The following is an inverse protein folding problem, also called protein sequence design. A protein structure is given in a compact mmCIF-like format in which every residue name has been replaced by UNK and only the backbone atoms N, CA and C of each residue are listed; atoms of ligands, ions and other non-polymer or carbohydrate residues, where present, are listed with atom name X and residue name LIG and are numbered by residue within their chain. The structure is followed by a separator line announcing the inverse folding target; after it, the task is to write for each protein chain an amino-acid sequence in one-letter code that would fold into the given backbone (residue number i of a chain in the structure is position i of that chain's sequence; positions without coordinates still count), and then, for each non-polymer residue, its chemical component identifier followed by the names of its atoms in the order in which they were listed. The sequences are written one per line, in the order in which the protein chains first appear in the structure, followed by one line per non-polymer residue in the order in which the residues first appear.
data_IF_394762171397
#
_entry.id   IF_394762171397
#
_cell.length_a   1.000
_cell.length_b   1.000
_cell.length_c   1.000
_cell.angle_alpha   90.00
_cell.angle_beta   90.00
_cell.angle_gamma   90.00
#
_symmetry.space_group_name_H-M   'P 1'
#
loop_
_entity.id
_entity.type
_entity.pdbx_description
1 polymer ?
#
# COMPACT_ATOMS: atom_id res chain seq x y z
N UNK A 1 4.71 10.52 -18.96
CA UNK A 1 6.07 9.71 -19.68
C UNK A 1 6.36 8.91 -18.95
N UNK A 2 6.59 7.49 -19.43
CA UNK A 2 7.76 6.37 -19.19
C UNK A 2 8.78 5.91 -19.89
N UNK A 3 9.64 5.54 -19.53
CA UNK A 3 11.25 5.05 -19.82
C UNK A 3 10.72 3.81 -19.99
N UNK A 4 10.07 3.11 -19.25
CA UNK A 4 9.51 1.98 -20.06
C UNK A 4 8.51 1.40 -20.72
N UNK A 5 8.57 0.51 -21.80
CA UNK A 5 7.12 0.12 -22.86
C UNK A 5 6.19 -0.33 -22.19
N UNK A 6 6.01 -0.26 -20.68
CA UNK A 6 5.07 -0.68 -19.81
C UNK A 6 4.44 -0.08 -18.87
N UNK A 7 3.37 -0.06 -18.10
CA UNK A 7 2.46 0.46 -17.20
C UNK A 7 3.23 0.03 -15.79
N UNK A 8 3.51 0.89 -14.53
CA UNK A 8 3.54 0.35 -13.54
C UNK A 8 4.71 0.61 -12.97
N UNK A 9 5.97 1.39 -13.62
CA UNK A 9 7.32 1.25 -12.68
C UNK A 9 7.63 0.15 -12.23
N UNK A 10 7.87 0.43 -10.88
CA UNK A 10 8.11 -0.82 -9.98
C UNK A 10 7.44 -1.78 -9.62
N UNK A 11 6.08 -1.40 -9.66
CA UNK A 11 4.59 -2.02 -8.93
C UNK A 11 4.03 -3.24 -10.32
N UNK A 12 5.20 -3.49 -11.41
CA UNK A 12 4.56 -3.68 -12.23
C UNK A 12 3.89 -4.96 -12.27
N UNK A 13 2.99 -5.38 -12.62
CA UNK A 13 2.70 -6.97 -12.96
C UNK A 13 3.10 -7.56 -14.28
N UNK A 14 4.25 -8.60 -13.89
CA UNK A 14 5.05 -9.41 -14.89
C UNK A 14 3.81 -10.71 -15.58
N UNK A 15 4.23 -10.93 -16.58
CA UNK A 15 3.54 -11.83 -17.26
C UNK A 15 4.76 -12.94 -16.74
N UNK A 16 4.38 -14.32 -16.80
CA UNK A 16 5.65 -15.54 -16.97
C UNK A 16 6.80 -15.43 -17.33
N UNK A 17 6.69 -14.81 -18.96
CA UNK A 17 8.05 -14.93 -19.50
C UNK A 17 8.79 -13.67 -18.88
N UNK A 18 8.43 -12.73 -18.38
CA UNK A 18 8.64 -11.03 -18.05
C UNK A 18 9.45 -11.52 -16.58
N UNK A 19 8.80 -12.36 -15.94
CA UNK A 19 9.00 -12.56 -14.51
C UNK A 19 10.21 -13.81 -14.73
N UNK A 20 10.23 -14.69 -15.34
CA UNK A 20 11.34 -15.96 -15.95
C UNK A 20 12.51 -14.94 -16.20
N UNK A 21 13.03 -13.68 -17.13
CA UNK A 21 13.71 -13.37 -17.81
C UNK A 21 13.81 -12.45 -16.39
N UNK A 22 13.35 -11.86 -15.74
CA UNK A 22 13.80 -10.60 -14.90
C UNK A 22 14.62 -11.47 -13.52
N UNK A 23 14.16 -12.52 -13.27
CA UNK A 23 15.09 -13.34 -11.96
C UNK A 23 15.83 -14.61 -12.08
N UNK A 24 15.69 -15.08 -13.68
CA UNK A 24 16.48 -16.03 -13.93
C UNK A 24 17.37 -15.57 -15.51
N UNK A 25 17.10 -14.56 -15.84
CA UNK A 25 17.94 -13.96 -16.95
C UNK A 25 17.68 -14.82 -18.28
N UNK A 26 16.55 -16.03 -18.41
CA UNK A 26 16.23 -16.58 -19.91
C UNK A 26 15.01 -15.93 -20.16
N UNK A 27 15.04 -16.20 -22.08
CA UNK A 27 13.90 -15.23 -22.12
C UNK A 27 12.50 -16.55 -22.34
N UNK A 28 12.79 -17.72 -21.81
CA UNK A 28 11.59 -19.06 -22.20
C UNK A 28 11.27 -19.32 -20.81
N UNK A 29 10.13 -19.04 -20.10
CA UNK A 29 9.65 -19.87 -18.95
C UNK A 29 9.65 -21.18 -19.38
N UNK A 30 9.63 -22.49 -18.76
CA UNK A 30 9.69 -23.95 -18.80
C UNK A 30 7.75 -23.62 -19.52
N UNK A 31 7.99 -25.31 -20.51
CA UNK A 31 6.72 -25.31 -21.37
C UNK A 31 5.40 -26.36 -20.33
N UNK A 32 6.32 -26.18 -18.84
CA UNK A 32 5.35 -27.28 -18.26
C UNK A 32 4.59 -26.39 -17.42
N UNK A 33 4.78 -24.77 -17.88
CA UNK A 33 3.82 -24.01 -16.65
C UNK A 33 2.89 -23.37 -17.10
N UNK A 34 2.67 -23.92 -18.96
CA UNK A 34 1.33 -23.51 -19.59
C UNK A 34 1.64 -22.19 -20.35
N UNK A 35 0.42 -21.37 -20.42
CA UNK A 35 0.60 -20.09 -21.74
C UNK A 35 0.54 -19.42 -20.17
N UNK A 36 2.04 -17.78 -20.87
CA UNK A 36 2.02 -16.71 -20.19
C UNK A 36 1.06 -15.66 -19.91
N UNK A 37 0.16 -15.58 -20.46
CA UNK A 37 -0.97 -15.02 -20.48
C UNK A 37 -1.79 -15.10 -19.39
N UNK A 38 -2.03 -16.61 -18.89
CA UNK A 38 -2.29 -16.99 -17.41
C UNK A 38 -1.91 -16.93 -15.93
N UNK A 39 -1.14 -16.33 -16.25
CA UNK A 39 -0.32 -15.77 -14.86
C UNK A 39 0.01 -14.20 -14.44
N UNK A 40 -0.73 -13.47 -13.24
CA UNK A 40 -0.27 -12.62 -12.57
C UNK A 40 -0.03 -13.01 -11.07
N UNK A 41 0.56 -13.18 -11.38
CA UNK A 41 1.26 -13.68 -9.79
C UNK A 41 1.30 -12.71 -8.68
N UNK A 42 0.92 -13.00 -7.79
CA UNK A 42 0.81 -12.43 -6.01
C UNK A 42 1.13 -13.23 -4.81
N UNK A 43 2.42 -13.43 -4.24
CA UNK A 43 2.27 -14.03 -3.32
C UNK A 43 1.52 -13.59 -2.14
N UNK A 44 -0.10 -13.36 -2.06
CA UNK A 44 -1.26 -13.67 -1.03
C UNK A 44 -0.65 -14.71 0.42
N UNK A 45 0.45 -14.24 1.48
CA UNK A 45 0.06 -15.28 2.69
C UNK A 45 -1.08 -15.26 2.96
N UNK A 46 -2.13 -15.75 2.67
CA UNK A 46 -4.08 -15.94 2.73
C UNK A 46 -3.70 -17.05 3.81
N UNK A 47 -3.17 -17.96 4.34
CA UNK A 47 -3.39 -18.68 5.77
C UNK A 47 -3.77 -17.99 7.19
N UNK A 48 -2.93 -17.04 7.36
CA UNK A 48 -3.71 -16.58 8.38
C UNK A 48 -5.02 -15.60 8.65
N UNK A 49 -5.65 -15.14 7.63
CA UNK A 49 -6.85 -14.67 6.86
C UNK A 49 -7.82 -15.71 6.77
N UNK A 50 -8.07 -16.73 6.28
CA UNK A 50 -8.80 -17.71 6.38
C UNK A 50 -9.39 -18.32 7.89
N UNK A 51 -8.37 -18.52 8.72
CA UNK A 51 -8.34 -19.30 10.08
C UNK A 51 -9.04 -17.94 11.27
N UNK A 52 -8.90 -16.72 10.50
CA UNK A 52 -9.70 -15.90 11.34
C UNK A 52 -11.27 -15.77 11.04
N UNK A 53 -11.52 -16.15 10.14
CA UNK A 53 -13.07 -16.15 9.32
C UNK A 53 -13.43 -17.60 9.98
N UNK A 54 -13.17 -18.44 10.06
CA UNK A 54 -13.26 -20.20 10.79
C UNK A 54 -13.31 -20.17 11.82
N UNK A 55 -12.69 -19.58 12.70
CA UNK A 55 -12.74 -19.89 14.40
C UNK A 55 -13.80 -18.79 14.73
N UNK A 56 -14.28 -18.09 13.76
CA UNK A 56 -15.74 -16.40 14.63
C UNK A 56 -14.94 -15.80 15.52
N UNK A 57 -13.36 -15.44 15.59
CA UNK A 57 -13.21 -14.61 16.78
C UNK A 57 -13.66 -12.85 16.11
N UNK A 58 -14.10 -12.88 15.35
CA UNK A 58 -14.85 -11.52 14.85
C UNK A 58 -16.39 -11.25 15.47
N UNK A 59 -16.39 -12.45 16.48
CA UNK A 59 -17.49 -12.23 17.07
C UNK A 59 -17.24 -11.69 18.29
N UNK A 60 -15.94 -11.45 18.81
CA UNK A 60 -15.55 -10.74 20.36
C UNK A 60 -15.16 -9.61 19.77
N UNK A 61 -14.58 -9.50 18.57
CA UNK A 61 -14.42 -8.00 18.61
C UNK A 61 -15.60 -7.00 18.33
N UNK A 62 -16.32 -7.17 18.53
CA UNK A 62 -17.63 -6.04 19.44
C UNK A 62 -16.78 -4.96 20.14
N UNK A 63 -16.04 -4.18 19.39
CA UNK A 63 -15.51 -3.19 20.61
C UNK A 63 -16.55 -1.66 19.19
N UNK A 64 -17.52 -2.01 20.54
CA UNK A 64 -17.84 -0.49 20.76
C UNK A 64 -17.80 1.08 20.36
N UNK A 65 -16.76 1.59 21.00
CA UNK A 65 -15.90 2.45 20.10
C UNK A 65 -15.49 1.99 19.41
N UNK A 66 -15.03 1.26 18.68
CA UNK A 66 -14.43 1.31 17.53
C UNK A 66 -15.79 1.38 16.07
N UNK A 67 -16.78 0.41 16.03
CA UNK A 67 -18.19 0.53 15.44
C UNK A 67 -18.70 2.24 15.35
N UNK A 68 -18.80 2.41 17.08
CA UNK A 68 -19.82 4.03 17.13
C UNK A 68 -18.70 4.78 16.97
N UNK A 69 -17.74 5.11 16.81
CA UNK A 69 -17.05 6.30 16.94
C UNK A 69 -17.09 7.09 15.81
N UNK A 70 -17.32 8.29 16.20
CA UNK A 70 -17.77 9.84 15.18
C UNK A 70 -17.20 10.66 15.39
N UNK A 71 -15.53 11.11 14.39
CA UNK A 71 -15.15 11.98 14.95
C UNK A 71 -15.56 14.01 15.36
N UNK A 72 -16.86 13.72 14.80
CA UNK A 72 -17.74 15.07 15.33
C UNK A 72 -19.23 14.84 16.57
N UNK A 73 -18.92 13.40 16.99
CA UNK A 73 -20.08 13.12 18.07
C UNK A 73 -19.61 13.22 19.51
N UNK A 74 -18.97 13.87 20.54
CA UNK A 74 -18.02 13.38 21.62
C UNK A 74 -18.98 12.32 22.67
N UNK A 75 -20.35 12.09 22.65
CA UNK A 75 -20.83 10.58 22.91
C UNK A 75 -20.52 9.48 22.30
N UNK A 76 -19.74 9.70 21.22
CA UNK A 76 -19.31 7.91 20.70
C UNK A 76 -17.84 8.32 21.02
N UNK A 77 -17.42 8.68 22.02
CA UNK A 77 -15.91 8.52 22.28
C UNK A 77 -16.09 8.15 23.83
N UNK A 78 -16.80 7.47 24.35
CA UNK A 78 -17.06 6.66 25.64
C UNK A 78 -16.31 7.54 26.79
N UNK A 79 -16.35 9.19 26.90
CA UNK A 79 -14.91 9.44 27.54
C UNK A 79 -13.56 9.81 27.88
N UNK A 80 -13.11 9.26 27.13
CA UNK A 80 -11.57 9.00 26.06
C UNK A 80 -11.65 10.09 25.10
N UNK A 81 -10.87 11.48 25.38
CA UNK A 81 -10.11 11.77 24.46
C UNK A 81 -9.21 10.83 23.25
N UNK A 82 -9.48 10.63 22.09
CA UNK A 82 -8.75 9.75 21.20
C UNK A 82 -7.20 10.22 20.85
N UNK A 83 -7.56 11.76 20.69
CA UNK A 83 -6.08 12.56 20.44
C UNK A 83 -4.84 12.60 21.47
N UNK A 84 -5.75 12.34 22.96
CA UNK A 84 -4.45 12.40 24.23
C UNK A 84 -4.24 11.28 24.58
N UNK A 85 -5.02 10.32 24.62
CA UNK A 85 -4.88 9.47 24.97
C UNK A 85 -3.64 8.21 24.32
N UNK A 86 -2.98 7.36 24.54
CA UNK A 86 -2.19 6.44 23.85
C UNK A 86 -3.12 5.23 23.77
N UNK A 87 -2.80 4.41 22.52
CA UNK A 87 -3.32 2.98 22.29
C UNK A 87 -3.35 1.96 23.23
N UNK A 88 -2.22 2.16 24.29
CA UNK A 88 -2.25 1.41 25.14
C UNK A 88 -2.88 1.60 26.58
N UNK A 89 -3.07 2.98 26.58
CA UNK A 89 -4.65 3.31 27.51
C UNK A 89 -6.05 2.96 27.26
N UNK A 90 -6.11 3.11 26.01
CA UNK A 90 -7.53 2.76 25.28
C UNK A 90 -7.46 1.09 26.09
N UNK A 91 -6.60 0.24 25.16
CA UNK A 91 -6.51 -1.17 25.11
C UNK A 91 -6.46 -1.77 26.88
N UNK A 92 -5.91 -1.13 28.02
CA UNK A 92 -5.80 -1.10 28.99
C UNK A 92 -7.23 -0.88 29.74
N UNK A 93 -7.77 -0.04 29.13
CA UNK A 93 -9.07 0.59 29.74
C UNK A 93 -10.00 -0.74 29.70
N UNK A 94 -10.09 -1.86 28.24
CA UNK A 94 -11.26 -3.41 27.78
C UNK A 94 -10.26 -4.61 28.56
N UNK A 95 -9.02 -4.35 29.51
CA UNK A 95 -8.44 -5.44 29.89
C UNK A 95 -8.35 -6.90 29.01
N UNK A 96 -8.08 -6.38 27.95
CA UNK A 96 -7.64 -7.73 26.74
C UNK A 96 -5.95 -7.90 27.21
N UNK A 97 -5.88 -9.53 27.33
CA UNK A 97 -4.78 -10.35 26.98
C UNK A 97 -3.93 -9.90 26.19
N UNK A 98 -2.70 -9.68 26.08
CA UNK A 98 -1.08 -9.70 25.41
C UNK A 98 -1.29 -9.63 24.00
N UNK A 99 -1.78 -11.77 23.64
CA UNK A 99 -2.24 -12.38 23.02
C UNK A 99 -2.69 -11.51 21.94
N UNK A 100 -3.83 -11.17 22.36
CA UNK A 100 -5.59 -10.31 21.86
C UNK A 100 -4.70 -9.20 21.38
N UNK A 101 -3.85 -8.63 22.03
CA UNK A 101 -3.37 -6.82 21.75
C UNK A 101 -2.60 -6.86 20.44
N UNK A 102 -1.67 -7.97 20.70
CA UNK A 102 -0.62 -8.16 19.14
C UNK A 102 -1.55 -8.87 18.22
N UNK A 103 -2.60 -9.65 18.22
CA UNK A 103 -3.50 -9.78 17.35
C UNK A 103 -4.19 -8.82 16.71
N UNK A 104 -4.75 -8.35 17.38
CA UNK A 104 -5.74 -6.74 16.83
C UNK A 104 -4.27 -5.81 16.09
N UNK A 105 -3.70 -5.72 17.00
CA UNK A 105 -2.18 -4.23 16.52
C UNK A 105 -1.88 -4.74 14.90
N UNK A 106 -1.60 -6.27 14.85
CA UNK A 106 -1.03 -6.86 13.53
C UNK A 106 -2.02 -6.99 12.04
N UNK A 107 -2.76 -8.41 13.21
CA UNK A 107 -3.65 -8.59 12.00
C UNK A 107 -4.92 -7.52 11.30
N UNK A 108 -5.67 -6.94 12.41
CA UNK A 108 -6.65 -5.51 12.18
C UNK A 108 -6.33 -4.19 12.07
N UNK A 109 -4.95 -3.93 12.55
CA UNK A 109 -4.60 -2.60 13.19
C UNK A 109 -3.67 -2.50 11.54
N UNK A 110 -3.02 -3.31 11.33
CA UNK A 110 -2.11 -3.74 10.21
C UNK A 110 -0.98 -2.19 10.60
N UNK A 111 -0.51 -2.61 11.75
CA UNK A 111 0.69 -2.45 12.15
C UNK A 111 2.05 -3.36 12.21
N UNK A 112 3.31 -2.47 11.74
CA UNK A 112 4.53 -3.40 11.20
C UNK A 112 4.99 -3.90 12.51
N UNK A 113 4.80 -2.60 13.74
CA UNK A 113 5.89 -2.88 14.93
C UNK A 113 4.61 -2.22 15.88
N UNK A 114 5.42 -2.50 17.31
CA UNK A 114 4.71 -2.08 18.79
C UNK A 114 4.55 -0.83 19.02
N UNK A 115 5.24 -0.01 17.92
CA UNK A 115 5.27 1.39 17.92
C UNK A 115 3.99 2.19 18.11
N UNK A 116 3.06 1.33 17.66
CA UNK A 116 1.58 2.34 17.74
C UNK A 116 0.89 1.90 19.55
N UNK A 117 1.97 1.33 20.06
CA UNK A 117 0.96 1.26 21.52
C UNK A 117 1.41 2.74 22.40
N UNK A 118 2.34 3.72 21.98
CA UNK A 118 2.74 4.67 21.95
C UNK A 118 1.94 5.81 21.28
N UNK A 119 1.54 6.06 20.46
CA UNK A 119 0.82 6.48 19.72
C UNK A 119 -0.39 7.13 19.99
N UNK A 120 -1.05 8.02 19.34
CA UNK A 120 -2.40 8.69 20.02
C UNK A 120 -3.24 7.80 19.13
N UNK A 121 -4.52 7.32 20.49
CA UNK A 121 -5.43 5.99 20.13
C UNK A 121 -6.19 6.23 19.00
N UNK A 122 -6.09 7.36 18.20
CA UNK A 122 -7.20 8.15 17.06
C UNK A 122 -6.74 6.88 15.92
N UNK A 123 -5.75 7.11 15.50
CA UNK A 123 -5.19 6.58 14.55
C UNK A 123 -5.38 4.94 14.21
N UNK A 124 -5.11 4.47 15.62
CA UNK A 124 -5.52 2.96 15.70
C UNK A 124 -7.45 2.58 15.61
N UNK A 125 -8.05 3.36 16.39
CA UNK A 125 -9.45 3.38 16.39
C UNK A 125 -9.72 3.29 14.93
N UNK A 126 -9.46 3.98 14.08
CA UNK A 126 -10.15 4.39 13.04
C UNK A 126 -9.48 3.88 11.71
N UNK A 127 -8.30 3.12 12.16
CA UNK A 127 -7.44 1.75 11.45
C UNK A 127 -8.84 0.97 11.52
N UNK A 128 -9.14 0.16 12.66
CA UNK A 128 -9.52 -0.98 13.59
C UNK A 128 -11.26 -0.84 12.49
N UNK A 129 -11.60 0.27 12.90
CA UNK A 129 -13.14 1.10 12.17
C UNK A 129 -13.37 0.99 10.81
N UNK A 130 -11.89 1.11 9.86
CA UNK A 130 -11.78 0.57 8.53
C UNK A 130 -11.59 -0.75 7.96
N UNK A 131 -11.01 -1.63 8.69
CA UNK A 131 -11.25 -2.85 9.04
C UNK A 131 -12.52 -3.52 8.61
N UNK A 132 -12.90 -3.40 9.82
CA UNK A 132 -14.60 -3.75 10.18
C UNK A 132 -15.78 -3.66 9.28
N UNK A 133 -15.94 -1.83 8.80
CA UNK A 133 -16.69 -1.40 7.61
C UNK A 133 -16.10 -2.12 6.33
N UNK A 134 -14.78 -2.58 6.14
CA UNK A 134 -14.53 -3.02 4.42
C UNK A 134 -14.99 -4.69 4.70
N UNK A 135 -14.67 -5.46 6.12
CA UNK A 135 -15.17 -6.57 6.32
C UNK A 135 -17.04 -6.99 5.92
N UNK A 136 -18.09 -5.95 6.19
CA UNK A 136 -18.96 -5.59 6.06
C UNK A 136 -19.44 -5.41 5.34
N UNK A 137 -18.28 -4.32 4.13
CA UNK A 137 -19.15 -4.13 2.74
C UNK A 137 -19.04 -5.57 1.97
N UNK A 138 -18.36 -6.33 1.87
CA UNK A 138 -17.96 -6.80 1.01
C UNK A 138 -18.20 -8.58 1.02
N UNK A 139 -19.37 -9.79 0.49
CA UNK A 139 -19.77 -10.76 1.03
C UNK A 139 -18.49 -11.55 0.73
N UNK A 140 -17.56 -10.80 0.87
CA UNK A 140 -16.41 -12.38 0.67
C UNK A 140 -15.22 -12.65 1.46
N UNK A 141 -15.96 -12.34 3.23
CA UNK A 141 -15.27 -12.93 4.70
C UNK A 141 -13.88 -11.98 4.54
N UNK A 142 -13.38 -11.00 3.61
CA UNK A 142 -12.12 -10.40 3.93
C UNK A 142 -12.46 -9.17 3.80
N UNK A 143 -11.68 -8.09 4.46
CA UNK A 143 -11.41 -6.79 3.78
C UNK A 143 -10.80 -6.31 2.67
N UNK A 144 -10.19 -7.10 2.08
CA UNK A 144 -9.27 -6.28 0.88
C UNK A 144 -10.11 -6.96 -0.36
N UNK A 145 -9.85 -6.36 -1.09
CA UNK A 145 -10.46 -6.57 -2.40
C UNK A 145 -8.91 -6.86 -3.46
N UNK A 146 -8.97 -7.29 -4.81
CA UNK A 146 -8.00 -7.33 -5.51
C UNK A 146 -8.86 -7.19 -7.25
N UNK A 147 -8.31 -6.24 -7.90
CA UNK A 147 -8.69 -6.41 -9.33
C UNK A 147 -8.44 -7.94 -10.04
N UNK A 148 -9.75 -8.43 -10.85
CA UNK A 148 -9.34 -9.15 -11.65
C UNK A 148 -8.00 -8.88 -12.78
N UNK A 149 -7.47 -9.41 -13.31
CA UNK A 149 -5.83 -9.46 -13.88
C UNK A 149 -4.86 -8.33 -13.28
N UNK A 150 -5.06 -7.97 -12.11
CA UNK A 150 -4.48 -7.79 -11.30
C UNK A 150 -3.92 -6.16 -10.88
N UNK A 151 -2.90 -5.92 -10.18
CA UNK A 151 -3.02 -4.28 -9.62
C UNK A 151 -2.03 -3.28 -10.99
N UNK A 152 -1.86 -3.92 -12.15
CA UNK A 152 -2.01 -3.47 -13.47
C UNK A 152 -3.06 -2.52 -14.18
N UNK A 153 -4.36 -3.13 -13.95
CA UNK A 153 -5.42 -2.15 -14.54
C UNK A 153 -5.27 -1.14 -13.65
N UNK A 154 -5.07 -0.57 -12.38
CA UNK A 154 -4.88 0.47 -11.78
C UNK A 154 -4.43 1.36 -12.62
N UNK A 155 -2.59 1.46 -12.44
CA UNK A 155 -2.46 2.48 -13.41
C UNK A 155 -2.83 2.86 -14.87
N UNK A 156 -3.20 1.75 -15.53
CA UNK A 156 -4.00 1.75 -17.17
C UNK A 156 -5.16 2.29 -17.41
N UNK A 157 -5.98 1.97 -16.17
CA UNK A 157 -7.50 2.81 -15.83
C UNK A 157 -6.85 4.43 -15.72
N UNK A 158 -5.97 4.87 -14.98
CA UNK A 158 -5.28 6.07 -14.78
C UNK A 158 -5.31 6.67 -15.96
N UNK A 159 -4.36 6.21 -16.15
CA UNK A 159 -3.52 6.13 -17.95
C UNK A 159 -4.64 6.68 -19.11
N UNK A 160 -5.67 5.55 -19.04
CA UNK A 160 -6.75 6.02 -19.84
C UNK A 160 -7.87 7.22 -19.50
N UNK A 161 -7.86 7.37 -18.14
CA UNK A 161 -8.71 8.25 -17.72
C UNK A 161 -7.81 10.21 -18.06
N UNK A 162 -6.61 9.98 -18.23
CA UNK A 162 -5.62 10.84 -18.38
C UNK A 162 -6.31 11.12 -19.72
N UNK A 163 -6.19 10.42 -21.21
CA UNK A 163 -6.32 10.41 -22.44
C UNK A 163 -7.60 10.98 -22.82
N UNK A 164 -9.00 10.60 -21.93
CA UNK A 164 -10.30 11.26 -22.11
C UNK A 164 -10.54 12.38 -22.00
N UNK A 165 -9.48 12.80 -20.91
CA UNK A 165 -9.33 14.46 -20.42
C UNK A 165 -8.40 15.55 -20.87
N UNK A 166 -7.42 14.35 -22.41
CA UNK A 166 -6.74 15.50 -23.59
C UNK A 166 -5.37 15.30 -22.92
N UNK A 167 -4.87 14.50 -21.75
CA UNK A 167 -3.69 14.46 -20.86
C UNK A 167 -2.78 13.03 -21.96
N UNK A 168 -2.11 13.71 -22.73
CA UNK A 168 -1.43 12.29 -23.88
C UNK A 168 -0.43 11.70 -22.87
N UNK A 169 -0.74 10.28 -22.78
CA UNK A 169 0.37 9.39 -22.15
C UNK A 169 1.35 8.79 -23.55
N UNK A 170 2.70 8.67 -23.04
CA UNK A 170 4.09 8.23 -23.70
C UNK A 170 5.09 7.52 -23.30
N UNK A 171 5.37 5.87 -23.69
CA UNK A 171 5.74 5.22 -22.89
C UNK A 171 7.62 5.09 -24.27
N UNK A 172 7.92 4.24 -23.70
CA UNK A 172 9.52 3.82 -24.38
C UNK A 172 10.07 5.13 -24.54
N UNK A 173 9.91 6.46 -23.19
CA UNK A 173 10.82 7.05 -23.60
C UNK A 173 11.93 7.76 -22.37
N UNK A 174 12.93 6.90 -23.23
CA UNK A 174 14.26 6.39 -22.23
C UNK A 174 15.04 7.54 -21.66
N UNK A 175 15.04 8.33 -22.38
CA UNK A 175 16.07 9.51 -21.89
C UNK A 175 15.02 10.75 -21.62
N UNK A 176 14.29 10.60 -20.86
CA UNK A 176 13.86 11.58 -19.89
C UNK A 176 14.66 12.46 -19.06
N UNK A 177 14.71 13.58 -18.99
CA UNK A 177 15.92 14.74 -18.40
C UNK A 177 15.04 15.74 -17.79
N UNK A 178 14.95 16.06 -16.52
CA UNK A 178 13.89 17.58 -15.80
C UNK A 178 15.00 18.63 -16.15
N UNK A 179 14.56 19.59 -16.50
CA UNK A 179 15.76 20.74 -16.42
C UNK A 179 15.05 21.57 -15.00
N UNK A 180 15.97 21.89 -14.14
CA UNK A 180 15.56 22.86 -13.35
C UNK A 180 16.33 24.19 -13.75
N UNK A 181 15.56 25.20 -13.05
CA UNK A 181 15.99 26.52 -13.22
C UNK A 181 17.30 27.02 -12.21
N UNK A 182 17.72 28.56 -12.00
CA UNK A 182 18.95 28.77 -10.61
C UNK A 182 18.33 28.71 -9.63
N UNK A 183 17.18 28.67 -9.43
CA UNK A 183 16.47 28.63 -7.96
C UNK A 183 16.54 26.67 -7.86
N UNK A 184 16.49 26.06 -8.69
CA UNK A 184 16.45 24.62 -8.58
C UNK A 184 14.94 24.13 -8.57
N UNK A 185 13.84 25.10 -9.18
CA UNK A 185 12.51 24.76 -9.69
C UNK A 185 12.71 24.08 -10.89
N UNK A 186 11.69 22.77 -11.31
CA UNK A 186 11.58 22.33 -12.57
C UNK A 186 10.50 23.35 -13.72
N UNK A 187 11.24 23.57 -14.86
CA UNK A 187 10.92 24.15 -15.84
C UNK A 187 10.57 23.17 -17.10
N UNK A 188 11.27 22.44 -17.13
CA UNK A 188 11.04 21.75 -18.29
C UNK A 188 11.27 20.00 -18.28
N UNK A 189 10.89 19.45 -19.43
CA UNK A 189 11.41 17.80 -19.35
C UNK A 189 11.91 17.54 -20.98
N UNK A 190 12.80 17.36 -21.00
CA UNK A 190 13.23 16.83 -22.64
C UNK A 190 13.66 15.36 -22.61
N UNK A 191 13.16 14.78 -23.71
CA UNK A 191 13.30 13.48 -23.76
C UNK A 191 13.79 13.17 -25.51
N UNK A 192 14.63 12.40 -25.98
CA UNK A 192 14.85 12.07 -27.23
C UNK A 192 15.13 13.43 -28.57
N UNK A 193 15.10 14.67 -28.05
CA UNK A 193 15.35 16.19 -28.47
C UNK A 193 14.06 16.84 -28.68
N UNK A 194 12.64 16.26 -28.03
CA UNK A 194 11.56 16.54 -27.80
C UNK A 194 11.98 17.37 -26.09
N UNK A 195 10.85 18.54 -26.32
CA UNK A 195 11.03 19.06 -24.72
C UNK A 195 9.89 19.65 -24.92
N UNK A 196 9.04 19.32 -23.49
CA UNK A 196 7.57 19.91 -22.93
C UNK A 196 8.19 21.03 -21.54
N UNK A 197 7.36 22.42 -21.74
CA UNK A 197 7.54 23.40 -21.03
C UNK A 197 6.24 22.57 -19.54
N UNK A 198 6.69 22.91 -18.36
CA UNK A 198 5.93 22.53 -17.48
C UNK A 198 5.98 23.24 -15.96
N UNK A 199 5.34 23.31 -14.98
CA UNK A 199 4.96 24.09 -14.03
C UNK A 199 5.62 23.56 -13.06
N UNK A 200 5.49 22.09 -13.08
CA UNK A 200 5.61 21.25 -11.87
C UNK A 200 5.62 19.60 -12.79
N UNK A 201 6.75 18.94 -12.00
CA UNK A 201 7.05 17.58 -12.26
C UNK A 201 6.67 16.80 -11.23
N UNK A 202 5.93 15.69 -11.64
CA UNK A 202 5.63 14.34 -10.71
C UNK A 202 6.42 13.33 -11.54
N UNK A 203 7.33 12.78 -10.78
CA UNK A 203 7.96 11.73 -10.88
C UNK A 203 8.05 10.36 -9.71
N UNK A 204 8.52 9.56 -9.82
CA UNK A 204 9.56 8.48 -8.93
C UNK A 204 10.24 8.65 -8.76
N UNK A 205 11.31 8.21 -7.48
CA UNK A 205 12.30 8.32 -7.04
C UNK A 205 13.45 7.99 -8.37
N UNK A 206 13.19 7.30 -9.28
CA UNK A 206 14.05 6.86 -10.21
C UNK A 206 14.45 7.76 -11.44
N UNK A 207 13.75 8.74 -11.72
CA UNK A 207 14.13 10.05 -12.40
C UNK A 207 14.77 10.42 -11.61
N UNK A 208 14.83 11.09 -10.60
CA UNK A 208 15.54 12.23 -9.61
C UNK A 208 16.35 11.36 -8.46
N UNK A 209 17.32 10.72 -8.21
CA UNK A 209 17.48 9.72 -7.47
C UNK A 209 18.36 11.19 -6.11
N UNK A 210 18.90 12.28 -6.60
CA UNK A 210 19.28 13.30 -5.73
C UNK A 210 18.72 14.01 -5.82
N UNK A 211 17.51 13.94 -5.24
CA UNK A 211 16.55 14.48 -4.58
C UNK A 211 15.49 13.89 -3.89
N UNK A 212 15.61 12.67 -3.50
CA UNK A 212 14.72 11.51 -2.51
C UNK A 212 15.65 11.69 -1.13
N UNK A 213 14.99 11.23 -0.24
CA UNK A 213 15.00 10.82 1.14
C UNK A 213 14.31 9.99 1.32
N UNK A 214 15.89 8.76 1.73
CA UNK A 214 15.89 7.26 2.15
C UNK A 214 14.89 7.22 3.29
N UNK A 215 13.71 7.13 3.07
CA UNK A 215 12.71 6.67 4.12
C UNK A 215 12.77 5.31 4.54
N UNK A 216 13.57 4.47 4.09
CA UNK A 216 14.06 3.07 4.61
C UNK A 216 14.77 3.13 6.41
N UNK A 217 13.25 2.18 6.82
CA UNK A 217 13.84 1.65 8.28
C UNK A 217 14.97 1.17 8.38
N UNK A 218 15.71 0.94 8.85
CA UNK A 218 16.69 0.18 8.92
C UNK A 218 16.40 -1.09 10.01
N UNK A 219 16.07 -2.11 8.84
CA UNK A 219 15.21 -3.62 9.76
C UNK A 219 16.37 -4.43 10.38
N UNK A 220 17.92 -3.82 9.98
CA UNK A 220 18.40 -4.82 10.62
C UNK A 220 19.03 -4.15 11.90
N UNK A 221 18.08 -3.06 12.79
CA UNK A 221 19.15 -3.11 14.05
C UNK A 221 17.05 -3.65 15.17
N UNK A 222 16.48 -4.10 14.04
CA UNK A 222 15.35 -4.96 14.83
C UNK A 222 16.10 -6.82 15.43
N UNK A 223 17.26 -7.28 14.91
CA UNK A 223 17.87 -8.54 15.50
C UNK A 223 18.78 -8.41 16.64
N UNK A 224 18.79 -7.38 17.45
CA UNK A 224 20.22 -7.47 18.34
C UNK A 224 19.40 -7.45 19.79
N UNK A 225 18.06 -7.87 20.09
CA UNK A 225 17.54 -7.68 20.90
C UNK A 225 16.24 -9.25 21.57
N UNK A 226 17.11 -9.97 20.59
CA UNK A 226 16.90 -11.53 20.97
C UNK A 226 18.57 -12.42 22.05
N UNK A 227 19.28 -12.03 22.71
CA UNK A 227 19.51 -13.01 23.44
C UNK A 227 19.52 -12.59 25.16
#
# INVERSE_FOLDING_TARGET
MDRNDYYEGESTSFNLNQLWKRFRGSNQSLESLGASKEYNFIITNGGLVHVLILTNVTKYLNFKVVNDYEDNDPKSHEGLDLIKVTTKEVIAKYGLEDDTIHFIGYALGLHLDDSYLDQQALNFVKRMKLYAESLARFQGGSPYIYPFYGLAELPQSFAHLSVVYGGPYMLNKLKCKVEFDENGKAIDVTSEGETARCKKVICDPSYLPNKTFDLSVDLSVANVAAE
#
